data_IF_371089779622
#
_entry.id   IF_371089779622
#
_cell.length_a   1.000
_cell.length_b   1.000
_cell.length_c   1.000
_cell.angle_alpha   90.00
_cell.angle_beta   90.00
_cell.angle_gamma   90.00
#
_symmetry.space_group_name_H-M   'P 1'
#
loop_
_entity.id
_entity.type
_entity.pdbx_description
1 polymer ?
#
# COMPACT_ATOMS: atom_id res chain seq x y z
N UNK A 1 8.77 13.23 9.10
CA UNK A 1 9.36 12.03 8.38
C UNK A 1 9.26 11.84 6.09
N UNK A 2 9.68 10.98 5.89
CA UNK A 2 10.08 10.89 4.10
C UNK A 2 9.03 10.25 3.68
N UNK A 3 8.14 9.62 4.13
CA UNK A 3 6.46 9.64 3.72
C UNK A 3 5.43 10.00 4.82
N UNK A 4 3.85 9.94 4.34
CA UNK A 4 2.88 10.37 5.12
C UNK A 4 2.93 8.99 6.17
N UNK A 5 1.80 9.05 6.83
CA UNK A 5 1.07 8.69 7.50
C UNK A 5 0.29 7.53 7.06
N UNK A 6 0.21 6.76 6.75
CA UNK A 6 -0.37 5.10 6.54
C UNK A 6 -1.72 4.78 7.44
N UNK A 7 -1.83 5.18 8.43
CA UNK A 7 -2.66 4.65 10.00
C UNK A 7 -3.65 5.10 8.97
N UNK A 8 -5.05 3.91 9.24
CA UNK A 8 -6.19 3.92 8.58
C UNK A 8 -6.59 3.86 6.99
N UNK A 9 -5.32 2.97 6.91
CA UNK A 9 -5.59 3.93 4.73
C UNK A 9 -6.55 3.20 4.57
N UNK A 10 -6.94 1.65 4.59
CA UNK A 10 -8.27 1.10 3.99
C UNK A 10 -9.52 1.37 4.78
N UNK A 11 -9.59 1.75 5.60
CA UNK A 11 -10.63 2.26 6.86
C UNK A 11 -11.41 3.42 5.95
N UNK A 12 -9.98 4.85 5.81
CA UNK A 12 -10.13 5.75 5.11
C UNK A 12 -10.92 5.76 3.59
N UNK A 13 -10.93 4.95 3.23
CA UNK A 13 -10.99 4.25 1.46
C UNK A 13 -11.90 3.41 1.72
N UNK A 14 -12.83 3.08 2.81
CA UNK A 14 -14.02 1.98 3.02
C UNK A 14 -13.56 0.60 2.51
N UNK A 15 -12.43 0.71 2.35
CA UNK A 15 -11.97 -0.88 1.56
C UNK A 15 -12.30 -1.46 0.61
N UNK A 16 -12.29 -0.48 0.38
CA UNK A 16 -13.03 -0.63 -1.49
C UNK A 16 -11.81 -0.90 -2.37
N UNK A 17 -12.20 -2.00 -3.18
CA UNK A 17 -11.21 -3.47 -3.91
C UNK A 17 -10.44 -2.31 -4.94
N UNK A 18 -10.80 -1.26 -5.56
CA UNK A 18 -10.48 -0.73 -6.74
C UNK A 18 -9.41 0.21 -5.94
N UNK A 19 -9.39 0.72 -5.10
CA UNK A 19 -8.41 1.32 -3.85
C UNK A 19 -7.20 0.84 -3.67
N UNK A 20 -7.32 -0.74 -3.33
CA UNK A 20 -6.85 -1.73 -3.21
C UNK A 20 -5.52 -1.95 -3.92
N UNK A 21 -6.39 -1.77 -5.51
CA UNK A 21 -5.89 -2.33 -6.71
C UNK A 21 -4.71 -1.00 -7.31
N UNK A 22 -4.99 0.47 -6.62
CA UNK A 22 -4.70 1.35 -7.20
C UNK A 22 -3.36 1.53 -6.04
N UNK A 23 -3.15 0.64 -4.96
CA UNK A 23 -2.61 0.70 -3.85
C UNK A 23 -1.53 -0.14 -3.92
N UNK A 24 -1.93 -1.30 -4.84
CA UNK A 24 -0.97 -2.42 -5.38
C UNK A 24 -0.05 -1.92 -6.23
N UNK A 25 -0.71 -0.84 -7.45
CA UNK A 25 -0.06 -0.31 -8.52
C UNK A 25 1.34 0.84 -8.17
N UNK A 26 1.02 1.41 -6.98
CA UNK A 26 1.66 2.16 -6.36
C UNK A 26 3.09 1.39 -5.52
N UNK A 27 2.93 0.31 -4.93
CA UNK A 27 3.79 -0.85 -4.51
C UNK A 27 4.78 -0.94 -5.43
N UNK A 28 4.02 -1.35 -6.75
CA UNK A 28 4.44 -2.54 -7.71
C UNK A 28 5.44 -1.07 -8.41
N UNK A 29 5.08 -0.08 -8.80
CA UNK A 29 5.78 1.15 -9.33
C UNK A 29 4.82 2.36 -8.97
N UNK A 30 5.77 3.27 -8.11
CA UNK A 30 5.11 4.66 -7.60
C UNK A 30 5.69 5.54 -8.36
N UNK A 31 6.83 5.14 -9.59
CA UNK A 31 6.72 6.36 -10.43
C UNK A 31 5.98 6.48 -11.62
N UNK A 32 5.29 5.34 -11.75
CA UNK A 32 4.17 4.96 -12.45
C UNK A 32 2.96 5.87 -13.05
N UNK A 33 2.52 6.33 -11.26
CA UNK A 33 1.44 6.87 -11.14
C UNK A 33 2.17 7.82 -10.50
N UNK A 34 3.30 8.68 -10.11
CA UNK A 34 3.68 9.63 -9.33
C UNK A 34 5.40 9.88 -10.11
N UNK A 35 5.31 10.37 -10.65
CA UNK A 35 6.91 10.58 -11.32
C UNK A 35 7.90 10.95 -10.19
N UNK A 36 9.43 10.53 -10.51
CA UNK A 36 10.48 10.96 -9.52
C UNK A 36 10.22 10.86 -7.80
N UNK A 37 8.87 10.07 -7.58
CA UNK A 37 8.48 9.55 -6.05
C UNK A 37 9.89 8.85 -5.72
N UNK A 38 10.67 9.14 -4.22
CA UNK A 38 11.25 8.68 -3.51
C UNK A 38 10.92 7.34 -2.86
N UNK A 39 9.94 6.69 -3.22
CA UNK A 39 9.23 5.24 -2.66
C UNK A 39 9.72 4.42 -3.87
N UNK A 40 10.74 3.18 -3.39
CA UNK A 40 11.17 2.22 -4.25
C UNK A 40 10.12 1.37 -5.24
N UNK A 41 10.91 1.08 -6.34
CA UNK A 41 9.86 0.55 -7.16
C UNK A 41 9.69 -1.19 -6.89
N UNK A 42 9.19 -1.41 -6.27
CA UNK A 42 9.34 -3.18 -5.12
C UNK A 42 8.93 -3.46 -6.40
N UNK A 43 8.41 -3.85 -7.10
CA UNK A 43 8.04 -4.72 -8.02
C UNK A 43 8.44 -4.44 -9.33
N UNK A 44 9.08 -3.55 -9.83
CA UNK A 44 9.78 -3.39 -11.25
C UNK A 44 11.19 -3.97 -10.95
N UNK A 45 12.07 -3.96 -9.89
CA UNK A 45 13.07 -4.35 -9.67
C UNK A 45 13.18 -5.60 -8.78
N UNK A 46 12.25 -6.07 -8.79
CA UNK A 46 11.96 -7.31 -7.92
C UNK A 46 12.68 -7.60 -6.71
N UNK A 47 12.54 -6.73 -5.93
CA UNK A 47 12.83 -6.55 -4.57
C UNK A 47 11.86 -7.71 -3.68
N UNK A 48 10.40 -6.96 -3.73
CA UNK A 48 9.42 -7.99 -3.30
C UNK A 48 8.53 -8.86 -4.32
N UNK A 49 8.32 -10.41 -4.01
CA UNK A 49 7.29 -10.95 -4.69
C UNK A 49 6.08 -10.64 -4.71
N UNK A 50 5.74 -10.91 -6.11
CA UNK A 50 4.06 -10.67 -5.78
C UNK A 50 3.38 -10.93 -4.46
N UNK A 51 3.17 -12.28 -4.11
CA UNK A 51 3.10 -12.72 -2.57
C UNK A 51 3.24 -11.53 -1.44
N UNK A 52 4.03 -11.18 -1.57
CA UNK A 52 5.02 -10.11 -0.61
C UNK A 52 4.11 -8.77 -0.71
N UNK A 53 3.93 -8.51 -1.93
CA UNK A 53 2.91 -7.05 -2.37
C UNK A 53 1.98 -7.16 -1.97
N UNK A 54 1.07 -8.12 -2.21
CA UNK A 54 -0.18 -8.68 -2.00
C UNK A 54 -0.06 -8.94 -0.40
N UNK A 55 0.69 -9.33 0.56
CA UNK A 55 0.65 -9.35 1.92
C UNK A 55 0.97 -8.10 2.45
N UNK A 56 1.31 -7.11 2.26
CA UNK A 56 1.44 -5.57 2.44
C UNK A 56 0.14 -5.33 1.97
N UNK A 57 -0.79 -5.03 0.82
CA UNK A 57 -1.94 -4.12 0.77
C UNK A 57 -3.14 -5.27 1.31
N UNK A 58 -3.06 -6.22 1.68
CA UNK A 58 -3.78 -7.26 2.87
C UNK A 58 -3.73 -6.15 4.51
N UNK A 59 -2.49 -6.13 4.67
CA UNK A 59 -2.12 -5.19 5.88
C UNK A 59 -2.56 -3.51 5.83
N UNK A 60 -2.17 -3.00 4.32
CA UNK A 60 -2.98 -1.83 4.36
C UNK A 60 -4.55 -2.04 4.48
N UNK A 61 -5.12 -3.07 3.15
CA UNK A 61 -6.64 -3.03 3.26
C UNK A 61 -7.86 -3.56 4.01
N UNK A 62 -6.74 -4.73 4.74
CA UNK A 62 -7.73 -5.72 5.73
C UNK A 62 -8.88 -4.99 6.81
N UNK A 63 -9.88 -4.62 6.96
CA UNK A 63 -10.60 -4.43 8.49
C UNK A 63 -9.89 -4.77 9.83
N UNK A 64 -9.29 -6.25 9.77
CA UNK A 64 -8.67 -6.66 10.94
C UNK A 64 -6.79 -6.43 11.16
N UNK A 65 -6.49 -5.71 9.95
CA UNK A 65 -5.41 -5.13 10.30
C UNK A 65 -5.09 -4.42 11.43
N UNK A 66 -3.78 -4.20 12.07
CA UNK A 66 -3.64 -3.56 12.88
C UNK A 66 -3.57 -1.80 12.67
N UNK A 67 -3.33 -1.62 11.55
CA UNK A 67 -3.23 -0.45 10.43
C UNK A 67 -4.70 0.29 10.69
N UNK A 68 -5.82 -0.68 10.80
CA UNK A 68 -7.21 0.15 10.90
C UNK A 68 -8.00 0.16 12.07
N UNK A 69 -7.30 -0.60 12.94
CA UNK A 69 -8.14 -0.36 13.87
C UNK A 69 -7.59 0.65 14.89
N UNK A 70 -8.48 1.01 16.00
CA UNK A 70 -8.01 2.37 17.08
C UNK A 70 -6.96 1.53 17.72
N UNK A 71 -5.88 2.56 17.92
CA UNK A 71 -4.76 2.20 18.93
C UNK A 71 -5.61 2.02 19.80
N UNK A 72 -4.66 0.25 20.44
CA UNK A 72 -5.31 0.19 22.04
C UNK A 72 -4.48 0.85 22.67
#
# INVERSE_FOLDING_TARGET
>A
TLGPSLTNYGRDRKFDPADAKAAYARVFDPQAVFACSNMPRFGVHNVLSEQQMKDVIAYLFDPESPVNKPAK
#
